data_IF_611928455438
#
_entry.id   IF_611928455438
#
_cell.length_a   1.000
_cell.length_b   1.000
_cell.length_c   1.000
_cell.angle_alpha   90.00
_cell.angle_beta   90.00
_cell.angle_gamma   90.00
#
_symmetry.space_group_name_H-M   'P 1'
#
loop_
_entity.id
_entity.type
_entity.pdbx_description
1 polymer ?
#
# COMPACT_ATOMS: atom_id res chain seq x y z
N UNK A 1 71.26 -10.76 -4.98
CA UNK A 1 70.26 -10.60 -5.98
C UNK A 1 69.20 -9.25 -5.77
N UNK A 2 69.63 -8.02 -5.86
CA UNK A 2 69.35 -6.73 -5.76
C UNK A 2 68.93 -5.54 -7.31
N UNK A 3 68.23 -5.96 -7.85
CA UNK A 3 67.71 -5.18 -9.27
C UNK A 3 67.05 -5.71 -9.80
N UNK A 4 65.53 -4.73 -9.78
CA UNK A 4 64.55 -4.82 -10.38
C UNK A 4 63.40 -3.98 -9.50
N UNK A 5 63.36 -2.87 -9.20
CA UNK A 5 62.46 -2.16 -8.33
C UNK A 5 62.40 -0.46 -8.84
N UNK A 6 62.65 -0.06 -9.92
CA UNK A 6 63.08 1.82 -10.12
C UNK A 6 62.65 1.99 -11.48
N UNK A 7 61.80 1.07 -12.45
CA UNK A 7 61.63 2.06 -13.68
C UNK A 7 60.06 1.49 -13.76
N UNK A 8 59.12 2.54 -13.31
CA UNK A 8 57.76 2.32 -13.59
C UNK A 8 56.92 3.80 -12.67
N UNK A 9 57.34 4.71 -12.07
CA UNK A 9 56.59 5.75 -11.43
C UNK A 9 56.77 7.00 -12.19
N UNK A 10 57.15 6.98 -12.99
CA UNK A 10 56.83 8.62 -14.25
C UNK A 10 55.92 8.96 -15.41
N UNK A 11 55.12 7.60 -15.42
CA UNK A 11 53.69 7.98 -16.47
C UNK A 11 52.55 7.94 -15.87
N UNK A 12 52.53 8.13 -14.17
CA UNK A 12 50.91 8.13 -13.38
C UNK A 12 50.84 9.63 -13.40
N UNK A 13 51.84 10.74 -13.16
CA UNK A 13 51.97 11.93 -13.08
C UNK A 13 50.74 13.11 -14.14
N UNK A 14 51.55 12.27 -15.44
CA UNK A 14 51.01 13.29 -16.57
C UNK A 14 49.37 12.98 -17.09
N UNK A 15 48.82 11.70 -16.69
CA UNK A 15 47.70 11.08 -16.71
C UNK A 15 46.65 11.97 -15.48
N UNK A 16 46.86 12.06 -14.44
CA UNK A 16 46.36 12.91 -13.50
C UNK A 16 46.09 13.79 -13.83
N UNK A 17 47.16 14.36 -14.36
CA UNK A 17 47.04 16.28 -14.72
C UNK A 17 46.05 16.72 -15.49
N UNK A 18 45.98 15.71 -16.72
CA UNK A 18 44.96 15.78 -17.94
C UNK A 18 43.22 15.36 -17.41
N UNK A 19 43.13 15.15 -16.18
CA UNK A 19 41.48 14.93 -15.40
C UNK A 19 41.61 16.08 -14.87
N UNK A 20 41.93 17.09 -14.47
CA UNK A 20 41.44 18.11 -13.80
C UNK A 20 41.04 19.10 -14.40
N UNK A 21 40.54 19.06 -16.31
CA UNK A 21 40.35 20.11 -16.56
C UNK A 21 38.44 20.16 -16.53
N UNK A 22 38.59 21.53 -16.01
CA UNK A 22 37.33 21.95 -15.25
C UNK A 22 36.48 21.60 -16.33
N UNK A 23 35.35 21.01 -16.38
CA UNK A 23 34.44 20.75 -17.58
C UNK A 23 33.60 22.15 -17.49
N UNK A 24 33.91 22.81 -19.10
CA UNK A 24 32.51 23.76 -18.81
C UNK A 24 31.52 23.50 -18.16
N UNK A 25 30.74 24.07 -17.77
CA UNK A 25 29.13 24.20 -17.58
C UNK A 25 28.39 23.70 -18.37
N UNK A 26 28.93 23.95 -19.57
CA UNK A 26 27.88 23.68 -20.60
C UNK A 26 28.19 22.36 -20.91
N UNK A 27 29.11 21.92 -21.09
CA UNK A 27 29.62 20.11 -21.02
C UNK A 27 29.29 19.68 -20.59
N UNK A 28 29.00 19.93 -18.78
CA UNK A 28 28.36 19.19 -18.06
C UNK A 28 26.94 19.05 -18.15
N UNK A 29 26.25 20.03 -18.31
CA UNK A 29 25.06 19.97 -18.72
C UNK A 29 24.56 19.35 -19.76
N UNK A 30 25.27 19.45 -21.21
CA UNK A 30 25.38 18.50 -21.85
C UNK A 30 24.90 17.08 -21.86
N UNK A 31 26.28 16.70 -21.35
CA UNK A 31 26.60 14.76 -20.44
C UNK A 31 25.13 14.31 -19.81
N UNK A 32 24.99 15.71 -18.95
CA UNK A 32 23.70 15.68 -17.68
C UNK A 32 22.50 15.16 -18.87
N UNK A 33 21.95 15.69 -19.89
CA UNK A 33 20.79 15.67 -20.69
C UNK A 33 20.83 14.25 -21.80
N UNK A 34 22.40 13.95 -22.05
CA UNK A 34 22.53 12.76 -22.83
C UNK A 34 22.41 11.18 -22.06
N UNK A 35 22.70 11.80 -20.92
CA UNK A 35 22.59 10.44 -19.80
C UNK A 35 21.24 10.55 -19.04
N UNK A 36 20.38 11.23 -18.90
CA UNK A 36 19.46 11.53 -18.48
C UNK A 36 18.16 11.31 -19.62
N UNK A 37 18.40 10.94 -20.97
CA UNK A 37 17.65 11.15 -22.49
C UNK A 37 16.30 10.13 -22.14
N UNK A 38 16.26 9.57 -21.36
CA UNK A 38 15.26 8.45 -21.78
C UNK A 38 14.02 9.49 -20.27
N UNK A 39 14.51 9.76 -19.07
CA UNK A 39 13.45 10.27 -18.28
C UNK A 39 13.46 11.75 -18.82
N UNK A 40 13.93 12.50 -19.62
CA UNK A 40 13.72 13.40 -20.54
C UNK A 40 12.74 13.43 -21.49
N UNK A 41 12.70 12.62 -22.21
CA UNK A 41 11.60 11.79 -23.25
C UNK A 41 10.76 11.58 -22.38
N UNK A 42 10.71 10.73 -21.16
CA UNK A 42 9.18 10.39 -20.65
C UNK A 42 8.65 11.78 -20.19
N UNK A 43 8.97 12.70 -19.50
CA UNK A 43 8.57 14.07 -18.97
C UNK A 43 8.15 15.16 -20.41
N UNK A 44 8.72 14.94 -21.41
CA UNK A 44 8.32 15.22 -22.14
C UNK A 44 6.81 14.98 -22.61
N UNK A 45 6.65 13.64 -22.83
CA UNK A 45 5.59 12.91 -23.25
C UNK A 45 4.44 12.98 -22.29
N UNK A 46 4.89 13.30 -20.91
CA UNK A 46 3.35 13.23 -19.92
C UNK A 46 3.22 15.10 -19.81
N UNK A 47 4.16 15.97 -20.05
CA UNK A 47 3.47 16.97 -20.18
C UNK A 47 2.68 17.14 -21.39
N UNK A 48 3.27 16.88 -22.96
CA UNK A 48 2.52 16.89 -23.65
C UNK A 48 1.28 16.22 -23.85
N UNK A 49 0.80 14.84 -22.83
CA UNK A 49 -0.27 14.07 -22.60
C UNK A 49 -1.42 14.86 -21.82
N UNK A 50 -0.47 15.52 -20.76
CA UNK A 50 -1.54 16.38 -19.66
C UNK A 50 -2.04 17.73 -20.88
N UNK A 51 -1.03 18.29 -21.34
CA UNK A 51 -1.78 19.28 -22.51
C UNK A 51 -2.65 18.89 -23.41
N UNK A 52 -2.34 18.18 -23.78
CA UNK A 52 -3.69 17.08 -25.28
C UNK A 52 -4.60 16.43 -24.15
N UNK A 53 -4.87 16.49 -23.19
CA UNK A 53 -5.93 15.91 -22.52
C UNK A 53 -6.79 16.84 -21.85
N UNK A 54 -6.45 17.71 -22.03
CA UNK A 54 -7.55 19.30 -21.38
C UNK A 54 -7.68 18.85 -19.38
N UNK A 55 -7.02 17.92 -19.25
CA UNK A 55 -7.42 17.88 -17.92
C UNK A 55 -6.48 18.39 -16.80
N UNK A 56 -6.81 19.32 -15.54
CA UNK A 56 -6.42 19.78 -14.60
C UNK A 56 -5.23 19.32 -14.06
N UNK A 57 -4.16 20.08 -13.68
CA UNK A 57 -2.88 19.67 -13.26
C UNK A 57 -3.05 18.73 -12.17
N UNK A 58 -4.22 19.58 -11.22
CA UNK A 58 -4.75 18.82 -9.94
C UNK A 58 -5.40 17.26 -10.34
N UNK A 59 -6.16 17.21 -11.19
CA UNK A 59 -6.76 16.08 -11.25
C UNK A 59 -5.72 14.91 -12.09
N UNK A 60 -4.82 15.07 -12.82
CA UNK A 60 -3.92 14.54 -13.55
C UNK A 60 -2.94 14.07 -11.92
N UNK A 61 -2.62 14.44 -10.95
CA UNK A 61 -1.56 14.54 -9.53
C UNK A 61 -2.81 13.40 -8.79
N UNK A 62 -3.85 13.92 -8.82
CA UNK A 62 -5.22 12.98 -8.11
C UNK A 62 -4.61 11.44 -8.62
N UNK A 63 -4.82 11.38 -9.68
CA UNK A 63 -4.76 10.29 -10.70
C UNK A 63 -3.76 9.24 -10.07
N UNK A 64 -2.53 9.81 -10.54
CA UNK A 64 -1.16 9.40 -9.96
C UNK A 64 -1.22 9.14 -8.20
N UNK A 65 -1.75 10.08 -7.52
CA UNK A 65 -1.46 9.45 -6.35
C UNK A 65 -2.57 8.02 -5.73
N UNK A 66 -3.86 8.03 -6.23
CA UNK A 66 -4.59 6.85 -6.14
C UNK A 66 -4.24 5.51 -6.57
N UNK A 67 -3.15 5.55 -8.05
CA UNK A 67 -2.47 4.66 -8.66
C UNK A 67 -1.22 4.46 -7.67
N UNK A 68 -0.51 5.43 -7.34
CA UNK A 68 0.65 4.60 -6.65
C UNK A 68 0.39 4.38 -5.09
N UNK A 69 -0.93 5.31 -4.76
CA UNK A 69 -1.22 3.98 -3.55
C UNK A 69 -1.96 2.45 -3.52
N UNK A 70 -2.56 2.14 -4.90
CA UNK A 70 -2.91 0.96 -4.48
C UNK A 70 -1.32 0.19 -4.94
N UNK A 71 -0.86 0.42 -5.59
CA UNK A 71 0.18 -0.03 -6.23
C UNK A 71 1.53 -0.53 -5.21
N UNK A 72 1.31 0.95 -4.50
CA UNK A 72 2.63 0.20 -2.88
C UNK A 72 2.11 -0.66 -2.15
N UNK A 73 0.65 -0.64 -2.03
CA UNK A 73 -0.04 -1.44 -1.06
C UNK A 73 0.09 -3.31 -2.18
N UNK A 74 0.12 -3.15 -2.87
CA UNK A 74 0.42 -4.31 -3.63
C UNK A 74 2.02 -4.59 -3.40
N UNK A 75 2.60 -3.56 -3.54
CA UNK A 75 4.63 -3.22 -3.31
C UNK A 75 4.68 -4.27 -1.68
N UNK A 76 4.28 -3.21 -0.70
CA UNK A 76 3.71 -3.66 0.58
C UNK A 76 3.79 -5.28 0.45
N UNK A 77 2.59 -5.73 -0.06
CA UNK A 77 2.36 -7.36 0.22
C UNK A 77 3.06 -8.04 -0.21
N UNK A 78 4.00 -7.81 -1.29
CA UNK A 78 5.06 -8.99 -2.04
C UNK A 78 6.60 -8.74 -0.96
N UNK A 79 6.69 -8.30 0.18
CA UNK A 79 7.69 -7.90 1.02
C UNK A 79 7.85 -9.13 1.88
N UNK A 80 6.50 -9.97 2.15
CA UNK A 80 6.41 -11.07 3.01
C UNK A 80 7.27 -11.98 2.11
N UNK A 81 6.55 -12.67 0.77
CA UNK A 81 7.59 -13.77 0.23
C UNK A 81 8.90 -13.00 -0.29
N UNK A 82 9.15 -12.10 -0.36
CA UNK A 82 10.74 -11.84 -0.52
C UNK A 82 11.59 -12.19 0.43
N UNK A 83 10.98 -11.61 1.71
CA UNK A 83 11.91 -11.88 3.63
C UNK A 83 11.85 -13.68 3.69
N UNK A 84 10.94 -14.18 2.85
CA UNK A 84 10.42 -15.82 3.21
C UNK A 84 11.84 -16.37 1.81
N UNK A 85 12.49 -15.65 1.01
CA UNK A 85 13.03 -16.06 -0.44
C UNK A 85 12.30 -17.16 -0.95
N UNK A 86 10.63 -16.42 -1.10
CA UNK A 86 10.18 -16.54 -1.91
C UNK A 86 10.09 -15.72 -3.60
N UNK A 87 9.69 -16.57 -4.55
CA UNK A 87 10.14 -15.65 -5.62
C UNK A 87 9.02 -14.67 -5.83
N UNK A 88 9.62 -13.63 -6.42
CA UNK A 88 8.21 -12.59 -6.34
C UNK A 88 6.96 -12.44 -7.28
N UNK A 89 5.47 -11.86 -6.26
CA UNK A 89 4.25 -12.02 -7.00
C UNK A 89 3.32 -13.57 -7.50
N UNK A 90 3.89 -14.71 -7.29
CA UNK A 90 3.44 -15.85 -7.27
C UNK A 90 2.25 -15.75 -6.69
N UNK A 91 2.19 -15.60 -4.85
CA UNK A 91 0.81 -15.68 -4.19
C UNK A 91 -0.08 -14.69 -4.58
N UNK A 92 0.35 -13.40 -5.16
CA UNK A 92 -0.58 -12.07 -5.20
C UNK A 92 -2.05 -12.65 -6.52
N UNK A 93 -1.60 -13.70 -7.11
CA UNK A 93 -2.55 -14.12 -8.16
C UNK A 93 -3.76 -14.97 -7.49
N UNK A 94 -3.20 -15.89 -6.58
CA UNK A 94 -3.95 -16.92 -5.68
C UNK A 94 -5.01 -16.24 -4.64
N UNK A 95 -4.29 -14.88 -4.06
CA UNK A 95 -4.69 -14.23 -3.03
C UNK A 95 -6.54 -13.63 -4.03
N UNK A 96 -5.54 -13.26 -5.21
CA UNK A 96 -6.45 -12.13 -6.34
C UNK A 96 -7.77 -13.04 -6.76
N UNK A 97 -7.49 -13.94 -6.82
CA UNK A 97 -8.62 -15.67 -7.23
C UNK A 97 -9.59 -15.83 -6.16
N UNK A 98 -8.99 -15.86 -4.78
CA UNK A 98 -9.70 -15.65 -3.35
C UNK A 98 -10.68 -14.74 -3.36
N UNK A 99 -10.27 -13.61 -4.11
CA UNK A 99 -11.20 -12.16 -3.34
C UNK A 99 -12.08 -12.02 -4.49
N UNK A 100 -11.25 -12.46 -5.78
CA UNK A 100 -12.69 -12.56 -6.77
C UNK A 100 -13.53 -13.55 -6.54
N UNK A 101 -13.86 -14.42 -6.26
CA UNK A 101 -14.93 -15.42 -5.47
C UNK A 101 -15.77 -14.83 -4.72
N UNK A 102 -14.75 -14.40 -3.74
CA UNK A 102 -15.62 -13.65 -2.67
C UNK A 102 -16.30 -12.72 -3.15
N UNK A 103 -16.00 -12.03 -3.85
CA UNK A 103 -16.91 -10.60 -4.67
C UNK A 103 -18.04 -10.89 -5.03
N UNK A 104 -17.62 -12.39 -6.31
CA UNK A 104 -19.18 -12.67 -6.85
C UNK A 104 -19.68 -13.21 -6.31
N UNK A 105 -19.26 -14.10 -4.98
CA UNK A 105 -20.34 -14.27 -4.39
C UNK A 105 -21.60 -13.29 -3.41
N UNK A 106 -20.66 -12.29 -3.01
CA UNK A 106 -21.47 -11.34 -2.67
C UNK A 106 -22.53 -10.51 -3.08
N UNK A 107 -21.70 -10.09 -4.48
CA UNK A 107 -22.49 -9.76 -5.38
C UNK A 107 -24.35 -10.59 -5.75
N UNK A 108 -23.41 -11.88 -6.21
CA UNK A 108 -24.33 -12.51 -7.08
C UNK A 108 -26.04 -12.69 -5.60
N UNK A 109 -26.05 -12.69 -4.17
CA UNK A 109 -26.30 -12.39 -3.12
C UNK A 109 -27.00 -11.48 -2.48
N UNK A 110 -27.15 -10.63 -3.57
CA UNK A 110 -27.27 -9.11 -3.58
C UNK A 110 -27.08 -7.94 -2.28
N UNK A 111 -25.51 -8.29 -1.88
CA UNK A 111 -25.42 -7.88 -1.21
C UNK A 111 -24.43 -6.55 -1.75
N UNK A 112 -24.84 -5.13 -0.89
CA UNK A 112 -24.19 -4.05 -1.45
C UNK A 112 -23.84 -3.09 -0.37
N UNK A 113 -23.11 -2.12 -0.94
CA UNK A 113 -22.19 -1.02 -0.22
C UNK A 113 -20.81 -2.15 1.21
N UNK A 114 -20.68 -0.87 1.90
CA UNK A 114 -19.60 -1.93 2.83
C UNK A 114 -20.27 -3.00 3.52
N UNK A 115 -21.76 -3.36 3.49
CA UNK A 115 -22.00 -4.93 4.21
C UNK A 115 -21.71 -5.92 3.00
N UNK A 116 -21.35 -5.52 1.52
CA UNK A 116 -20.94 -6.39 0.63
C UNK A 116 -19.96 -6.53 0.40
N UNK A 117 -18.97 -5.58 0.83
CA UNK A 117 -17.59 -5.16 0.87
C UNK A 117 -17.06 -6.49 2.18
N UNK A 118 -17.46 -6.62 3.21
CA UNK A 118 -17.11 -7.12 4.53
C UNK A 118 -17.41 -8.80 4.59
N UNK A 119 -18.72 -9.09 3.64
CA UNK A 119 -19.28 -10.08 3.22
C UNK A 119 -18.11 -10.75 2.20
N UNK A 120 -17.70 -10.14 1.42
CA UNK A 120 -17.10 -10.80 0.27
C UNK A 120 -15.60 -10.91 0.92
N UNK A 121 -14.73 -9.79 1.81
CA UNK A 121 -13.97 -10.17 2.81
C UNK A 121 -13.66 -11.44 3.81
N UNK A 122 -14.77 -11.97 4.16
CA UNK A 122 -15.33 -12.96 4.92
C UNK A 122 -15.20 -14.15 4.32
N UNK A 123 -15.64 -14.20 2.90
CA UNK A 123 -15.19 -15.60 2.20
C UNK A 123 -13.94 -15.46 1.81
N UNK A 124 -13.68 -14.58 1.49
CA UNK A 124 -12.04 -14.31 0.47
C UNK A 124 -10.69 -15.00 1.67
N UNK A 125 -10.45 -14.31 2.91
CA UNK A 125 -10.01 -14.55 3.80
C UNK A 125 -9.85 -16.20 4.43
N UNK A 126 -11.17 -16.93 4.32
CA UNK A 126 -10.36 -18.81 4.91
C UNK A 126 -9.81 -19.24 3.36
N UNK A 127 -10.36 -18.44 2.57
CA UNK A 127 -10.28 -18.92 0.83
C UNK A 127 -8.82 -18.87 0.68
N UNK A 128 -8.37 -17.40 0.91
CA UNK A 128 -7.20 -17.53 0.70
C UNK A 128 -5.74 -18.05 1.55
N UNK A 129 -6.40 -18.16 3.00
CA UNK A 129 -5.72 -18.77 3.99
C UNK A 129 -5.70 -19.92 3.55
N UNK A 130 -6.40 -21.13 3.03
CA UNK A 130 -6.80 -22.69 2.55
C UNK A 130 -5.96 -22.52 1.28
N UNK A 131 -5.73 -21.88 0.46
CA UNK A 131 -5.23 -21.73 -1.11
C UNK A 131 -3.20 -21.62 -0.44
N UNK A 132 -3.60 -20.37 0.00
CA UNK A 132 -2.19 -20.31 0.60
C UNK A 132 -1.58 -21.18 1.52
N UNK A 133 -2.11 -21.99 2.50
CA UNK A 133 -1.45 -22.92 3.17
C UNK A 133 -1.00 -23.85 1.65
N UNK A 134 -1.79 -24.58 1.16
CA UNK A 134 -1.86 -25.41 -0.20
C UNK A 134 -0.29 -24.93 -0.84
N UNK A 135 -0.27 -23.46 -1.27
CA UNK A 135 0.58 -22.87 -2.14
C UNK A 135 2.15 -23.00 -1.32
N UNK A 136 1.80 -23.04 -0.23
CA UNK A 136 3.27 -22.95 0.92
C UNK A 136 3.21 -24.05 1.02
N UNK A 137 2.74 -25.20 1.06
CA UNK A 137 2.97 -26.73 1.25
C UNK A 137 3.77 -27.35 0.03
N UNK A 138 3.25 -26.59 -1.44
CA UNK A 138 4.20 -26.66 -2.48
C UNK A 138 5.33 -26.40 -2.80
N UNK A 139 5.49 -25.10 -2.49
CA UNK A 139 6.97 -24.46 -2.71
C UNK A 139 7.87 -25.03 -1.75
N UNK A 140 7.56 -25.43 -0.48
CA UNK A 140 8.37 -26.54 0.25
C UNK A 140 8.86 -28.18 0.06
N UNK A 141 8.09 -28.31 -1.19
CA UNK A 141 8.20 -29.41 -2.07
C UNK A 141 8.85 -29.17 -3.40
N UNK A 142 9.14 -28.04 -4.09
CA UNK A 142 9.64 -27.48 -5.12
C UNK A 142 10.94 -26.58 -4.85
N UNK A 143 11.41 -27.26 -3.73
CA UNK A 143 12.55 -26.03 -3.37
C UNK A 143 13.81 -25.89 -4.54
N UNK A 144 14.31 -24.55 -4.78
CA UNK A 144 14.92 -24.47 -5.95
C UNK A 144 14.47 -24.21 -6.93
N UNK A 145 13.20 -24.51 -7.15
CA UNK A 145 12.40 -24.52 -8.25
C UNK A 145 11.05 -23.33 -8.06
N UNK A 146 11.45 -22.56 -6.77
CA UNK A 146 10.04 -22.07 -6.51
C UNK A 146 9.09 -21.21 -7.14
N UNK A 147 9.98 -20.17 -8.23
CA UNK A 147 9.94 -19.44 -8.73
C UNK A 147 9.01 -19.79 -10.33
N UNK A 148 9.26 -20.53 -10.95
CA UNK A 148 8.90 -21.51 -11.82
C UNK A 148 7.55 -22.01 -11.61
N UNK A 149 7.75 -22.91 -10.18
CA UNK A 149 6.45 -23.76 -9.87
C UNK A 149 5.18 -23.05 -9.09
N UNK A 150 5.82 -21.56 -9.04
CA UNK A 150 4.80 -20.72 -8.58
C UNK A 150 4.09 -19.68 -9.79
N UNK A 151 4.78 -19.53 -10.68
CA UNK A 151 4.01 -19.32 -12.10
C UNK A 151 3.49 -20.00 -13.02
N UNK A 152 4.07 -21.46 -13.05
CA UNK A 152 3.06 -22.40 -13.57
C UNK A 152 1.69 -22.59 -12.71
N UNK A 153 2.00 -22.55 -11.20
CA UNK A 153 0.70 -22.16 -10.63
C UNK A 153 -0.58 -21.26 -10.43
N UNK A 154 0.60 -20.57 -10.80
CA UNK A 154 -0.64 -19.00 -10.83
C UNK A 154 -1.49 -19.40 -12.38
N UNK A 155 -0.73 -20.34 -13.36
CA UNK A 155 -1.99 -19.85 -14.48
C UNK A 155 -2.76 -20.90 -14.42
N UNK A 156 -2.01 -22.39 -13.72
CA UNK A 156 -3.36 -23.31 -13.56
C UNK A 156 -4.78 -22.74 -12.53
N UNK A 157 -4.29 -21.85 -11.53
CA UNK A 157 -5.34 -21.29 -10.54
C UNK A 157 -5.98 -20.37 -11.35
N UNK A 158 -5.51 -19.63 -12.56
CA UNK A 158 -6.29 -18.70 -13.61
C UNK A 158 -7.29 -19.46 -14.50
N UNK A 159 -6.74 -20.73 -14.92
CA UNK A 159 -7.49 -21.64 -16.10
C UNK A 159 -8.75 -22.72 -15.32
N UNK A 160 -8.54 -22.45 -13.92
CA UNK A 160 -9.62 -23.30 -12.98
C UNK A 160 -10.40 -22.47 -13.08
N UNK A 161 -10.46 -21.04 -12.37
CA UNK A 161 -11.25 -20.02 -11.79
C UNK A 161 -12.14 -19.96 -13.30
N UNK A 162 -11.21 -19.63 -14.31
CA UNK A 162 -11.78 -19.70 -15.81
C UNK A 162 -12.74 -20.68 -15.87
N UNK A 163 -12.44 -21.67 -15.63
CA UNK A 163 -13.49 -23.06 -16.04
C UNK A 163 -14.17 -22.95 -14.96
N UNK A 164 -14.30 -22.55 -14.00
CA UNK A 164 -15.70 -22.76 -12.80
C UNK A 164 -16.50 -21.87 -13.66
N UNK A 165 -15.71 -20.55 -13.68
CA UNK A 165 -16.81 -19.27 -14.05
C UNK A 165 -17.65 -18.72 -15.07
N UNK A 166 -16.86 -19.88 -16.09
CA UNK A 166 -17.23 -19.60 -17.38
C UNK A 166 -18.24 -20.91 -17.96
N UNK A 167 -17.75 -22.04 -17.62
CA UNK A 167 -18.56 -23.07 -18.00
C UNK A 167 -19.55 -23.38 -16.94
N UNK A 168 -19.28 -24.11 -15.76
CA UNK A 168 -19.55 -24.51 -14.31
C UNK A 168 -20.80 -23.26 -14.17
N UNK A 169 -20.49 -22.40 -13.67
CA UNK A 169 -21.37 -21.34 -13.33
C UNK A 169 -22.10 -20.84 -14.73
N UNK A 170 -23.80 -20.30 -14.32
CA UNK A 170 -24.26 -19.86 -15.26
C UNK A 170 -25.07 -21.38 -15.50
N UNK A 171 -24.17 -22.04 -16.65
CA UNK A 171 -24.45 -23.36 -16.78
C UNK A 171 -25.31 -24.32 -15.92
N UNK A 172 -24.39 -25.50 -14.93
CA UNK A 172 -25.15 -25.92 -14.13
C UNK A 172 -25.01 -25.53 -12.86
N UNK A 173 -24.86 -24.06 -12.29
CA UNK A 173 -24.69 -23.62 -11.12
C UNK A 173 -25.76 -22.56 -11.47
N UNK A 174 -26.98 -22.23 -11.02
CA UNK A 174 -27.96 -21.20 -11.60
C UNK A 174 -27.19 -19.93 -10.18
N UNK A 175 -26.79 -18.62 -11.35
CA UNK A 175 -26.33 -17.35 -11.00
C UNK A 175 -28.18 -16.47 -11.08
N UNK A 176 -28.21 -15.84 -9.86
CA UNK A 176 -29.34 -15.44 -9.12
C UNK A 176 -29.13 -13.91 -10.01
N UNK A 177 -28.20 -13.35 -10.44
CA UNK A 177 -27.95 -11.86 -10.78
C UNK A 177 -27.63 -11.94 -12.48
N UNK A 178 -28.66 -11.99 -13.03
CA UNK A 178 -28.35 -11.60 -14.41
C UNK A 178 -27.20 -10.59 -15.17
N UNK A 179 -27.12 -9.29 -14.08
CA UNK A 179 -25.52 -8.87 -14.39
C UNK A 179 -24.48 -9.36 -14.84
N UNK A 180 -24.28 -10.55 -14.21
CA UNK A 180 -22.97 -10.81 -13.71
C UNK A 180 -23.02 -12.08 -14.86
N UNK A 181 -24.08 -12.51 -15.62
CA UNK A 181 -24.08 -13.35 -16.58
C UNK A 181 -23.49 -13.12 -17.86
N UNK A 182 -23.00 -13.70 -18.85
CA UNK A 182 -22.64 -13.15 -20.43
C UNK A 182 -24.06 -12.87 -21.11
N UNK A 183 -24.35 -12.26 -22.35
CA UNK A 183 -25.47 -12.76 -22.50
C UNK A 183 -25.80 -13.94 -24.02
N UNK A 184 -25.81 -14.49 -23.46
CA UNK A 184 -25.99 -15.88 -24.09
C UNK A 184 -26.65 -16.93 -22.82
N UNK A 185 -26.59 -16.82 -21.83
CA UNK A 185 -26.92 -17.67 -20.84
C UNK A 185 -26.01 -18.29 -19.97
N UNK A 186 -25.06 -18.55 -20.06
CA UNK A 186 -23.87 -19.56 -19.54
C UNK A 186 -22.80 -18.82 -19.97
N UNK A 187 -21.75 -18.82 -18.46
CA UNK A 187 -20.85 -18.23 -17.97
C UNK A 187 -20.84 -16.81 -17.57
N UNK A 188 -19.72 -16.38 -16.86
CA UNK A 188 -19.87 -15.31 -15.78
C UNK A 188 -19.05 -13.94 -17.30
N UNK A 189 -19.24 -13.28 -16.67
CA UNK A 189 -18.35 -11.82 -17.46
C UNK A 189 -16.88 -11.84 -16.72
N UNK A 190 -16.45 -12.11 -17.17
CA UNK A 190 -14.55 -11.55 -16.77
C UNK A 190 -14.21 -10.41 -15.58
N UNK A 191 -15.45 -8.99 -15.85
CA UNK A 191 -15.61 -8.56 -15.52
C UNK A 191 -16.37 -8.18 -14.71
N UNK A 192 -16.48 -8.18 -13.09
CA UNK A 192 -17.63 -7.78 -12.33
C UNK A 192 -17.86 -6.04 -12.02
N UNK A 193 -18.99 -5.74 -13.07
CA UNK A 193 -19.17 -4.42 -12.59
C UNK A 193 -19.87 -3.85 -11.64
N UNK A 194 -19.08 -3.24 -10.30
CA UNK A 194 -19.27 -3.06 -9.57
C UNK A 194 -19.97 -1.58 -9.32
N UNK A 195 -20.32 -0.86 -10.57
CA UNK A 195 -20.96 0.36 -10.34
C UNK A 195 -22.83 -0.11 -9.91
N UNK A 196 -22.84 1.09 -8.93
CA UNK A 196 -24.45 1.05 -8.26
C UNK A 196 -24.19 -0.25 -7.48
N UNK A 197 -23.29 -0.54 -7.00
CA UNK A 197 -23.21 -1.80 -5.73
C UNK A 197 -22.32 -1.82 -4.85
N UNK A 198 -20.99 -1.68 -5.39
CA UNK A 198 -20.70 -1.65 -3.95
C UNK A 198 -19.28 -0.52 -4.81
N UNK A 199 -19.25 0.05 -6.12
CA UNK A 199 -18.11 1.20 -6.47
C UNK A 199 -18.05 2.31 -5.11
N UNK A 200 -17.11 2.78 -4.96
CA UNK A 200 -16.92 3.65 -3.62
C UNK A 200 -17.12 3.36 -2.31
N UNK A 201 -17.51 2.18 -2.07
CA UNK A 201 -18.46 1.51 -0.66
C UNK A 201 -17.39 2.15 0.42
N UNK A 202 -16.14 2.31 -0.01
CA UNK A 202 -15.35 2.67 1.37
C UNK A 202 -15.17 4.43 1.22
N UNK A 203 -15.63 4.97 -0.23
CA UNK A 203 -15.19 6.57 -0.34
C UNK A 203 -16.67 7.00 0.86
N UNK A 204 -17.52 6.30 0.89
CA UNK A 204 -18.64 6.89 1.56
C UNK A 204 -18.65 7.03 3.15
N UNK A 205 -17.72 6.27 3.32
CA UNK A 205 -17.77 5.82 4.91
C UNK A 205 -16.96 7.10 5.51
N UNK A 206 -17.69 7.62 6.90
CA UNK A 206 -16.74 8.54 7.43
C UNK A 206 -15.53 8.36 8.23
N UNK A 207 -14.60 9.10 7.97
CA UNK A 207 -13.43 8.85 9.00
C UNK A 207 -13.41 8.36 10.84
N UNK A 208 -14.68 8.79 10.95
CA UNK A 208 -14.90 7.92 12.47
C UNK A 208 -15.31 6.76 12.46
N UNK A 209 -15.99 6.36 11.17
CA UNK A 209 -16.10 4.65 10.97
C UNK A 209 -14.88 3.99 11.06
N UNK A 210 -14.36 4.85 10.35
CA UNK A 210 -13.08 4.16 9.99
C UNK A 210 -11.92 3.34 11.48
N UNK A 211 -12.01 4.73 11.91
CA UNK A 211 -11.44 5.31 13.66
C UNK A 211 -12.50 4.15 14.18
N UNK A 212 -13.47 4.12 14.53
CA UNK A 212 -14.18 2.82 15.23
C UNK A 212 -13.68 1.54 14.82
N UNK A 213 -13.80 1.25 13.54
CA UNK A 213 -13.56 -0.14 13.03
C UNK A 213 -11.87 -0.42 13.18
N UNK A 214 -11.37 0.04 13.54
CA UNK A 214 -9.86 0.64 13.89
C UNK A 214 -9.79 0.00 15.50
N UNK A 215 -10.80 0.63 16.22
CA UNK A 215 -10.45 0.49 18.10
C UNK A 215 -11.36 -0.72 18.13
N UNK A 216 -12.10 -1.24 17.11
CA UNK A 216 -12.93 -2.51 17.42
C UNK A 216 -12.18 -3.38 17.19
N UNK A 217 -10.85 -3.66 16.03
CA UNK A 217 -10.15 -4.56 15.81
C UNK A 217 -9.02 -4.64 17.07
N UNK A 218 -8.48 -3.55 17.32
CA UNK A 218 -7.40 -3.39 18.55
C UNK A 218 -7.85 -3.84 19.79
N UNK A 219 -8.83 -3.50 20.01
CA UNK A 219 -9.72 -4.20 21.13
C UNK A 219 -9.91 -5.60 21.22
N UNK A 220 -10.85 -6.56 19.93
CA UNK A 220 -10.27 -7.84 20.23
C UNK A 220 -9.15 -8.60 19.71
N UNK A 221 -8.10 -7.75 19.21
CA UNK A 221 -7.07 -8.19 19.50
C UNK A 221 -6.27 -8.23 20.83
N UNK A 222 -6.59 -7.42 21.46
CA UNK A 222 -5.76 -6.96 23.35
C UNK A 222 -6.83 -8.01 24.12
N UNK A 223 -8.13 -8.34 23.52
CA UNK A 223 -9.04 -9.07 24.38
C UNK A 223 -8.93 -9.93 24.10
N UNK A 224 -8.35 -10.93 22.84
CA UNK A 224 -7.45 -12.13 22.93
C UNK A 224 -6.20 -12.54 23.55
N UNK A 225 -5.67 -11.14 23.63
CA UNK A 225 -3.86 -11.57 23.95
C UNK A 225 -4.22 -11.33 25.60
N UNK A 226 -5.13 -10.56 25.92
CA UNK A 226 -5.98 -10.54 27.45
C UNK A 226 -6.06 -12.05 28.36
N UNK A 227 -6.84 -12.77 27.22
CA UNK A 227 -7.18 -14.22 27.38
C UNK A 227 -6.04 -15.35 27.50
N UNK A 228 -5.47 -15.13 26.51
CA UNK A 228 -4.37 -16.13 26.23
C UNK A 228 -3.38 -15.66 27.47
N UNK A 229 -3.16 -14.81 27.75
CA UNK A 229 -2.00 -14.74 28.83
C UNK A 229 -2.70 -14.70 30.41
N UNK A 230 -4.53 -14.72 30.37
CA UNK A 230 -4.75 -15.02 31.54
C UNK A 230 -4.58 -16.31 31.93
N UNK A 231 -4.70 -16.88 30.70
CA UNK A 231 -4.64 -18.45 30.59
C UNK A 231 -3.49 -19.28 30.89
N UNK A 232 -2.27 -18.21 30.74
CA UNK A 232 -0.94 -18.80 31.30
C UNK A 232 -0.16 -17.84 32.25
N UNK A 233 -1.10 -17.23 32.78
CA UNK A 233 -0.29 -16.74 34.36
C UNK A 233 0.51 -15.42 33.84
N UNK A 234 0.42 -15.08 32.88
CA UNK A 234 1.90 -14.03 32.78
C UNK A 234 1.64 -12.59 33.10
N UNK A 235 2.71 -12.20 34.09
CA UNK A 235 2.39 -10.53 34.37
C UNK A 235 2.56 -9.64 33.39
N UNK A 236 2.66 -9.66 32.05
CA UNK A 236 2.77 -8.28 31.50
C UNK A 236 0.77 -8.06 31.18
N UNK A 237 0.42 -8.80 31.38
CA UNK A 237 -1.23 -7.97 31.44
C UNK A 237 -0.98 -6.69 31.89
N UNK A 238 -0.41 -5.88 32.36
CA UNK A 238 -0.54 -4.35 32.57
C UNK A 238 -0.25 -3.70 31.15
N UNK A 239 0.06 -4.09 30.37
CA UNK A 239 0.99 -3.13 29.00
C UNK A 239 -0.70 -3.85 28.13
N UNK A 240 -1.25 -4.97 27.77
CA UNK A 240 -2.80 -4.61 26.88
C UNK A 240 -3.63 -3.53 27.37
N UNK A 241 -3.45 -4.21 28.57
CA UNK A 241 -4.80 -2.99 29.40
C UNK A 241 -4.68 -1.70 29.26
N UNK A 242 -2.96 -1.47 29.42
CA UNK A 242 -2.74 0.21 28.68
C UNK A 242 -3.16 0.40 27.45
N UNK A 243 -2.68 -0.55 26.57
CA UNK A 243 -2.91 -0.11 25.06
C UNK A 243 -4.44 0.00 24.59
N UNK A 244 -4.93 -0.63 25.59
CA UNK A 244 -6.75 -1.13 25.55
C UNK A 244 -7.28 0.56 26.41
N UNK A 245 -6.84 0.43 27.25
CA UNK A 245 -7.17 2.32 27.75
C UNK A 245 -6.63 3.57 26.99
N UNK A 246 -5.80 3.61 26.06
CA UNK A 246 -4.99 4.56 25.41
C UNK A 246 -5.45 4.12 23.70
N UNK A 247 -6.17 3.18 23.43
CA UNK A 247 -7.22 3.38 22.27
C UNK A 247 -8.12 3.92 22.47
N UNK A 248 -9.14 3.50 23.89
CA UNK A 248 -10.45 4.11 24.34
C UNK A 248 -10.44 5.42 24.31
N UNK A 249 -9.16 6.10 25.02
CA UNK A 249 -9.06 7.37 24.92
C UNK A 249 -9.16 8.34 23.45
N UNK A 250 -8.28 7.44 22.40
CA UNK A 250 -8.34 7.88 21.07
C UNK A 250 -9.52 8.27 20.18
N UNK A 251 -9.96 6.42 20.53
CA UNK A 251 -11.36 6.75 20.50
C UNK A 251 -12.64 8.03 21.08
N UNK A 252 -12.48 7.99 22.52
CA UNK A 252 -13.31 9.48 22.91
C UNK A 252 -12.49 10.31 22.44
N UNK A 253 -11.49 11.20 22.22
CA UNK A 253 -11.42 11.96 21.78
C UNK A 253 -11.50 12.33 20.46
N UNK A 254 -11.99 11.35 19.35
CA UNK A 254 -12.75 11.11 17.87
C UNK A 254 -13.83 12.25 18.32
N UNK A 255 -15.09 11.94 19.49
CA UNK A 255 -16.02 12.84 19.15
C UNK A 255 -15.78 14.16 19.84
N UNK A 256 -14.70 14.65 19.94
CA UNK A 256 -14.82 15.90 20.08
C UNK A 256 -15.03 17.05 19.52
N UNK A 257 -15.70 17.96 19.65
CA UNK A 257 -16.54 18.64 18.15
C UNK A 257 -15.68 18.94 17.21
N UNK A 258 -14.75 19.44 17.47
CA UNK A 258 -13.84 20.00 16.55
C UNK A 258 -12.66 19.13 15.96
N UNK A 259 -12.99 17.88 16.30
CA UNK A 259 -11.81 16.88 15.62
C UNK A 259 -13.07 15.99 14.95
N UNK A 260 -14.49 15.87 15.13
CA UNK A 260 -15.86 15.44 14.73
C UNK A 260 -16.01 16.09 13.69
N UNK A 261 -15.78 17.24 13.51
CA UNK A 261 -16.22 18.53 12.31
C UNK A 261 -15.32 18.25 11.34
N UNK A 262 -13.84 18.02 11.41
CA UNK A 262 -12.86 17.67 10.43
C UNK A 262 -13.08 16.24 10.28
N UNK A 263 -13.42 15.42 11.18
CA UNK A 263 -13.60 13.60 10.65
C UNK A 263 -14.64 13.27 10.16
N UNK A 264 -16.05 14.25 9.56
CA UNK A 264 -16.67 14.23 8.97
C UNK A 264 -16.96 15.02 7.26
N UNK A 265 -15.91 15.30 7.18
CA UNK A 265 -15.52 15.74 5.50
C UNK A 265 -15.26 14.57 4.99
N UNK A 266 -16.21 14.59 4.01
CA UNK A 266 -16.96 13.12 2.94
C UNK A 266 -16.24 12.75 2.16
N UNK A 267 -14.96 13.22 2.09
CA UNK A 267 -14.24 12.11 1.04
C UNK A 267 -12.60 12.63 1.81
N UNK A 268 -11.83 10.96 1.47
CA UNK A 268 -10.37 10.95 1.39
C UNK A 268 -9.64 12.04 0.41
N UNK A 269 -10.21 13.17 0.53
CA UNK A 269 -9.16 13.88 -0.71
C UNK A 269 -7.86 14.16 -0.29
N UNK A 270 -7.21 14.48 -1.69
CA UNK A 270 -5.40 14.72 -1.20
C UNK A 270 -5.47 15.23 -0.19
N UNK A 271 -5.69 16.45 0.69
CA UNK A 271 -5.80 16.88 1.71
C UNK A 271 -6.07 16.14 2.91
N UNK A 272 -7.08 15.47 3.04
CA UNK A 272 -7.48 14.24 4.48
C UNK A 272 -6.37 13.84 4.38
N UNK A 273 -5.55 12.43 3.21
CA UNK A 273 -4.79 11.28 3.01
C UNK A 273 -3.36 12.33 3.56
N UNK A 274 -3.02 13.54 3.48
CA UNK A 274 -1.70 14.49 3.31
C UNK A 274 -2.13 14.49 4.87
N UNK A 275 -3.09 14.93 5.35
CA UNK A 275 -3.29 15.43 6.92
C UNK A 275 -3.50 13.80 7.22
N UNK A 276 -3.77 13.17 7.66
CA UNK A 276 -3.73 12.23 8.37
C UNK A 276 -1.88 11.08 8.43
N UNK A 277 -1.35 11.32 7.05
CA UNK A 277 0.13 11.12 6.88
C UNK A 277 1.25 11.83 7.71
N UNK A 278 0.38 13.46 7.89
CA UNK A 278 1.62 14.18 8.79
C UNK A 278 1.03 13.94 10.06
N UNK A 279 0.11 13.45 10.57
CA UNK A 279 -0.11 13.43 11.83
C UNK A 279 0.12 12.05 12.32
N UNK A 280 0.36 11.02 11.32
CA UNK A 280 1.31 9.79 11.07
C UNK A 280 2.51 9.51 11.73
N UNK A 281 2.88 10.73 11.09
CA UNK A 281 4.24 11.13 11.12
C UNK A 281 4.92 11.96 12.54
N UNK A 282 4.10 12.49 12.93
CA UNK A 282 4.25 13.02 14.14
C UNK A 282 4.08 12.28 15.22
N UNK A 283 2.66 11.19 15.18
CA UNK A 283 2.37 9.64 16.32
C UNK A 283 3.77 9.39 16.26
N UNK A 284 4.36 8.80 15.24
CA UNK A 284 5.43 8.13 15.32
C UNK A 284 6.71 8.13 16.00
N UNK A 285 6.88 10.18 15.46
CA UNK A 285 7.70 10.89 15.92
C UNK A 285 7.77 10.90 18.05
N UNK A 286 6.69 11.09 18.06
CA UNK A 286 6.29 11.18 19.66
C UNK A 286 6.48 10.14 19.84
N UNK A 287 6.39 8.87 19.64
CA UNK A 287 6.06 7.82 19.69
C UNK A 287 7.32 6.89 20.48
N UNK A 288 8.39 7.28 19.20
CA UNK A 288 9.88 6.78 19.52
C UNK A 288 10.57 7.93 20.22
N UNK A 289 10.30 9.02 20.50
CA UNK A 289 10.59 10.21 21.60
C UNK A 289 10.29 9.80 23.59
N UNK A 290 9.34 9.18 23.20
CA UNK A 290 8.76 8.64 24.43
C UNK A 290 9.34 7.57 24.75
N UNK A 291 9.67 6.43 23.32
CA UNK A 291 10.56 5.50 23.79
C UNK A 291 11.91 5.77 24.15
N UNK A 292 12.57 6.23 23.86
CA UNK A 292 13.97 6.95 24.16
C UNK A 292 14.34 7.09 25.70
N UNK A 293 12.80 8.47 25.96
CA UNK A 293 12.63 8.47 27.57
C UNK A 293 12.36 7.37 28.32
N UNK A 294 12.45 6.24 28.00
CA UNK A 294 11.75 5.14 28.60
C UNK A 294 13.52 3.88 28.72
N UNK A 295 14.39 4.03 27.45
CA UNK A 295 15.26 3.47 27.55
C UNK A 295 16.25 3.99 26.58
N UNK A 296 17.19 4.61 27.51
CA UNK A 296 18.13 6.03 27.02
C UNK A 296 19.21 4.82 25.72
N UNK A 297 18.89 5.40 24.63
CA UNK A 297 20.02 4.69 23.77
C UNK A 297 21.22 6.24 23.36
N UNK A 298 22.42 5.66 23.46
CA UNK A 298 23.26 6.91 23.03
C UNK A 298 23.15 7.20 21.96
N UNK A 299 22.94 6.39 20.73
CA UNK A 299 22.83 7.11 19.37
C UNK A 299 21.54 7.69 18.87
N UNK A 300 20.69 8.05 19.81
CA UNK A 300 19.27 8.43 19.71
C UNK A 300 19.56 10.13 19.65
N UNK A 301 19.62 10.85 17.92
CA UNK A 301 19.62 12.18 17.97
C UNK A 301 18.16 12.94 18.26
N UNK A 302 17.99 13.59 19.51
CA UNK A 302 16.73 13.89 19.61
C UNK A 302 16.31 15.28 18.69
N UNK A 303 17.36 15.93 18.40
CA UNK A 303 17.20 16.69 17.13
C UNK A 303 16.34 16.60 16.00
N UNK A 304 16.40 15.25 15.70
CA UNK A 304 16.35 14.78 13.74
C UNK A 304 14.50 14.47 14.13
N UNK A 305 14.26 13.93 15.59
CA UNK A 305 13.06 13.56 15.31
C UNK A 305 11.88 15.11 15.42
N UNK A 306 12.82 15.89 16.50
CA UNK A 306 11.94 17.41 16.31
C UNK A 306 12.12 18.19 15.05
N UNK A 307 13.11 17.49 13.87
CA UNK A 307 13.17 18.28 12.47
C UNK A 307 12.20 17.62 11.75
N UNK A 308 11.65 16.29 12.26
CA UNK A 308 10.77 15.81 11.51
C UNK A 308 9.41 16.21 11.29
N UNK A 309 9.06 16.75 12.84
CA UNK A 309 7.73 17.65 13.69
C UNK A 309 7.63 18.60 13.09
N UNK A 310 8.68 19.39 12.56
CA UNK A 310 9.03 21.06 12.24
C UNK A 310 8.54 20.49 10.99
N UNK A 311 9.08 19.88 10.12
CA UNK A 311 8.74 19.89 8.85
C UNK A 311 7.29 19.44 8.41
N UNK A 312 6.88 18.27 9.47
CA UNK A 312 5.28 17.94 9.63
C UNK A 312 4.47 18.52 9.81
N UNK A 313 4.86 20.29 10.67
CA UNK A 313 3.90 20.91 11.05
C UNK A 313 4.15 21.99 9.53
N UNK A 314 5.35 22.41 8.82
CA UNK A 314 5.42 23.31 7.80
C UNK A 314 4.42 22.95 6.70
N UNK A 315 5.06 21.39 6.50
CA UNK A 315 3.55 20.45 5.50
C UNK A 315 2.72 20.97 5.78
N UNK A 316 1.93 20.87 6.91
CA UNK A 316 0.64 21.40 6.95
C UNK A 316 0.22 22.56 7.16
N UNK A 317 0.96 23.77 7.34
CA UNK A 317 0.74 24.90 7.24
C UNK A 317 1.09 25.32 5.89
N UNK A 318 1.50 24.28 4.51
CA UNK A 318 1.56 24.90 3.51
C UNK A 318 0.51 24.53 3.11
N UNK A 319 -0.41 23.74 3.58
CA UNK A 319 -1.55 23.02 3.00
C UNK A 319 -2.87 24.12 2.89
N UNK A 320 -2.43 25.33 3.85
CA UNK A 320 -3.50 26.45 4.00
C UNK A 320 -3.56 27.74 3.12
N UNK A 321 -2.09 27.61 2.33
CA UNK A 321 -2.07 28.31 0.70
C UNK A 321 -2.91 27.99 -0.11
N UNK A 322 -4.25 29.61 -0.46
CA UNK A 322 -5.12 29.37 -1.18
C UNK A 322 -5.08 28.84 -2.72
N UNK A 323 -4.06 29.00 -2.93
CA UNK A 323 -3.60 28.08 -4.39
C UNK A 323 -3.71 26.62 -4.76
N UNK A 324 -3.00 25.76 -3.15
CA UNK A 324 -3.31 24.50 -3.16
C UNK A 324 -4.23 24.07 -2.55
N UNK A 325 -4.90 24.73 -1.37
CA UNK A 325 -5.92 24.53 -1.04
C UNK A 325 -7.03 24.16 -1.79
N UNK A 326 -7.40 25.24 -3.28
CA UNK A 326 -8.23 25.13 -4.24
C UNK A 326 -7.93 23.75 -4.69
N UNK A 327 -6.25 23.67 -5.16
CA UNK A 327 -6.15 22.16 -6.12
C UNK A 327 -6.31 21.00 -4.62
N UNK A 328 -6.05 21.12 -4.02
CA UNK A 328 -6.84 20.19 -2.99
C UNK A 328 -7.88 19.80 -2.14
N UNK A 329 -9.03 20.72 -2.18
CA UNK A 329 -10.43 20.74 -2.13
C UNK A 329 -11.27 20.78 -3.37
N UNK A 330 -10.80 21.17 -4.68
CA UNK A 330 -11.80 20.52 -5.80
C UNK A 330 -11.40 19.29 -6.51
N UNK A 331 -10.79 18.38 -5.57
CA UNK A 331 -10.95 16.59 -5.52
C UNK A 331 -12.81 16.29 -4.99
#
# INVERSE_FOLDING_TARGET
MKAKNDMNQSNGSQDELVLLQQETMRQKVFSWLFENKVMLLFLIICIGGVWVSGNSAGFVVENVAVRFGRNAFTVMSLLIPVLAGLGLNFSIVIGAIAAQVGLFFAVDWGFSGIIGMLIAFLIATPLASLFGFGVGRLFNKMKGSEMIAGLILGYFADGLYQLFFLYILGGVLPVRTTSLIIPGGIGIKNTIDLTGNMKYALDGVKLVDIVMIFFIIVAVVCAFRIITKIRNKDKSLLKDVIILLVAALVYGLSYVPQIESALMTNSLSLLNVLVIGTVGVIVYAVAKLIGNWRNADSKFKKARYVAIIIAAIVVYALTYIPELEKVLMTS
#
